data_IF_103221844772
#
_entry.id   IF_103221844772
#
_cell.length_a   1.000
_cell.length_b   1.000
_cell.length_c   1.000
_cell.angle_alpha   90.00
_cell.angle_beta   90.00
_cell.angle_gamma   90.00
#
_symmetry.space_group_name_H-M   'P 1'
#
loop_
_entity.id
_entity.type
_entity.pdbx_description
1 polymer ?
#
# COMPACT_ATOMS: atom_id res chain seq x y z
N UNK A 1 5.02 4.39 -20.24
CA UNK A 1 5.34 5.77 -19.61
C UNK A 1 4.17 5.79 -18.54
N UNK A 2 5.38 5.57 -17.53
CA UNK A 2 4.77 5.82 -16.29
C UNK A 2 5.60 5.56 -15.08
N UNK A 3 6.07 6.70 -14.65
CA UNK A 3 7.56 6.86 -13.66
C UNK A 3 6.78 7.99 -12.78
N UNK A 4 5.50 7.26 -12.20
CA UNK A 4 4.90 8.80 -11.62
C UNK A 4 5.11 8.31 -9.79
N UNK A 5 5.14 7.17 -9.00
CA UNK A 5 5.56 6.37 -7.93
C UNK A 5 6.26 6.50 -6.92
N UNK A 6 7.55 7.13 -7.74
CA UNK A 6 9.00 6.85 -7.22
C UNK A 6 9.09 7.83 -6.29
N UNK A 7 8.78 9.12 -6.97
CA UNK A 7 8.86 10.46 -6.22
C UNK A 7 7.89 10.96 -5.02
N UNK A 8 7.18 10.00 -5.10
CA UNK A 8 6.06 9.96 -3.59
C UNK A 8 6.70 9.63 -2.35
N UNK A 9 7.74 8.61 -2.86
CA UNK A 9 8.29 7.89 -1.77
C UNK A 9 9.75 8.64 -1.21
N UNK A 10 10.38 9.22 -2.21
CA UNK A 10 11.26 10.69 -1.72
C UNK A 10 10.45 11.69 -1.03
N UNK A 11 9.12 12.52 -1.63
CA UNK A 11 8.84 13.37 -0.82
C UNK A 11 8.43 12.81 0.79
N UNK A 12 7.66 12.05 0.93
CA UNK A 12 7.33 11.36 1.83
C UNK A 12 8.15 11.07 2.96
N UNK A 13 9.65 11.01 2.50
CA UNK A 13 10.98 10.77 3.47
C UNK A 13 11.21 12.27 3.86
N UNK A 14 10.93 13.33 2.76
CA UNK A 14 11.55 15.03 2.96
C UNK A 14 10.07 15.40 4.19
N UNK A 15 9.13 14.83 4.29
CA UNK A 15 8.10 15.53 5.28
C UNK A 15 8.32 14.56 6.84
N UNK A 16 8.92 13.34 6.74
CA UNK A 16 9.74 12.66 8.11
C UNK A 16 10.25 13.31 8.45
N UNK A 17 11.21 14.05 7.43
CA UNK A 17 12.44 15.03 7.97
C UNK A 17 12.23 16.29 8.46
N UNK A 18 11.04 16.97 7.87
CA UNK A 18 10.70 18.40 8.04
C UNK A 18 9.99 18.22 9.75
N UNK A 19 9.09 17.08 10.13
CA UNK A 19 8.45 16.82 11.25
C UNK A 19 9.21 16.69 12.34
N UNK A 20 10.35 16.18 11.99
CA UNK A 20 11.38 16.03 12.89
C UNK A 20 12.47 17.33 13.16
N UNK A 21 12.49 17.87 12.81
CA UNK A 21 13.30 19.43 12.84
C UNK A 21 11.94 20.23 13.28
N UNK A 22 10.91 19.98 12.90
CA UNK A 22 10.18 21.29 13.96
C UNK A 22 9.75 20.35 15.12
N UNK A 23 9.55 19.03 15.66
CA UNK A 23 9.57 18.31 17.23
C UNK A 23 11.01 18.75 17.71
N UNK A 24 12.01 18.40 17.24
CA UNK A 24 13.33 19.05 17.32
C UNK A 24 13.69 20.36 18.10
N UNK A 25 12.77 21.37 17.63
CA UNK A 25 12.82 23.25 17.03
C UNK A 25 11.66 22.73 18.82
N UNK A 26 10.22 22.36 18.96
CA UNK A 26 9.55 22.25 20.06
C UNK A 26 10.15 22.08 21.17
N UNK A 27 11.32 21.00 21.45
CA UNK A 27 11.64 20.31 22.80
C UNK A 27 12.57 21.03 23.45
N UNK A 28 12.77 22.82 22.53
CA UNK A 28 13.93 23.84 23.57
C UNK A 28 13.42 24.52 23.88
N UNK A 29 12.00 24.36 23.98
CA UNK A 29 10.92 25.63 24.53
C UNK A 29 10.05 25.05 25.96
N UNK A 30 9.82 23.63 26.28
CA UNK A 30 9.13 23.43 27.60
C UNK A 30 9.62 22.87 28.62
N UNK A 31 10.14 23.56 29.11
CA UNK A 31 10.47 23.01 31.15
C UNK A 31 9.10 23.17 31.91
N UNK A 32 8.19 21.62 31.62
CA UNK A 32 7.55 21.83 32.80
C UNK A 32 6.49 20.57 32.73
N UNK A 33 7.10 19.59 33.86
CA UNK A 33 7.00 18.18 34.20
C UNK A 33 4.97 18.16 34.67
N UNK A 34 4.38 17.26 33.80
CA UNK A 34 2.78 16.59 34.39
C UNK A 34 2.90 15.23 34.78
N UNK A 35 2.62 14.56 35.72
CA UNK A 35 2.58 12.68 35.29
C UNK A 35 2.03 12.24 34.66
N UNK A 36 1.11 12.88 33.93
CA UNK A 36 -0.35 12.43 33.18
C UNK A 36 0.55 12.16 31.19
N UNK A 37 1.56 12.80 31.35
CA UNK A 37 2.69 13.07 29.69
C UNK A 37 2.62 11.54 29.45
N UNK A 38 3.23 11.06 29.98
CA UNK A 38 3.94 9.90 30.10
C UNK A 38 2.93 8.86 29.38
N UNK A 39 2.23 8.23 30.08
CA UNK A 39 0.86 7.58 29.51
C UNK A 39 0.21 8.11 28.55
N UNK A 40 0.10 9.17 28.01
CA UNK A 40 -0.22 9.93 26.79
C UNK A 40 0.72 9.56 25.71
N UNK A 41 2.00 10.04 26.13
CA UNK A 41 3.19 9.70 25.18
C UNK A 41 3.22 8.66 24.65
N UNK A 42 3.20 7.37 25.82
CA UNK A 42 3.41 5.51 25.24
C UNK A 42 2.32 5.51 24.16
N UNK A 43 0.98 5.92 24.41
CA UNK A 43 0.17 5.52 23.57
C UNK A 43 -0.27 6.67 22.27
N UNK A 44 0.38 7.52 22.00
CA UNK A 44 0.64 8.11 20.48
C UNK A 44 1.60 7.39 20.02
N UNK A 45 2.75 7.52 20.67
CA UNK A 45 4.05 6.54 20.18
C UNK A 45 3.38 4.82 19.54
N UNK A 46 2.39 4.13 20.04
CA UNK A 46 2.56 3.05 19.52
C UNK A 46 0.81 2.89 18.64
N UNK A 47 -0.25 4.32 18.69
CA UNK A 47 -0.63 4.67 17.44
C UNK A 47 0.24 5.00 16.25
N UNK A 48 1.64 5.70 16.53
CA UNK A 48 1.92 5.96 15.05
C UNK A 48 2.66 4.78 14.72
N UNK A 49 3.00 3.80 15.33
CA UNK A 49 3.43 2.54 14.88
C UNK A 49 3.13 1.68 14.05
N UNK A 50 1.61 1.72 14.42
CA UNK A 50 0.43 0.74 14.10
C UNK A 50 -0.32 1.91 12.85
N UNK A 51 -0.19 2.90 12.42
CA UNK A 51 -0.40 3.86 11.30
C UNK A 51 0.41 3.83 10.38
N UNK A 52 2.11 3.44 10.63
CA UNK A 52 3.47 3.52 9.85
C UNK A 52 3.10 1.79 8.98
N UNK A 53 2.61 1.02 10.42
CA UNK A 53 2.47 -0.20 9.68
C UNK A 53 1.31 -0.39 8.83
N UNK A 54 0.10 -0.13 8.96
CA UNK A 54 -1.06 0.04 8.01
C UNK A 54 -0.46 0.82 6.88
N UNK A 55 -0.29 2.25 6.61
CA UNK A 55 0.18 2.74 5.62
C UNK A 55 1.47 1.53 4.60
N UNK A 56 2.39 0.69 5.11
CA UNK A 56 2.80 -0.03 5.18
C UNK A 56 2.37 -1.62 3.96
N UNK A 57 1.46 -1.03 4.94
CA UNK A 57 0.45 -2.74 4.15
C UNK A 57 -0.23 -1.95 2.96
N UNK A 58 -0.78 -0.99 2.85
CA UNK A 58 -1.50 -0.30 1.81
C UNK A 58 -0.85 -0.67 0.63
N UNK A 59 0.31 0.30 0.90
CA UNK A 59 1.25 0.51 -0.63
C UNK A 59 1.74 -1.18 -0.54
N UNK A 60 2.28 -2.39 -0.08
CA UNK A 60 2.12 -3.80 -0.24
C UNK A 60 1.17 -4.04 -1.15
N UNK A 61 -0.08 -3.68 -0.69
CA UNK A 61 -1.53 -4.54 -1.81
C UNK A 61 -1.54 -3.45 -2.58
N UNK A 62 -0.59 -2.31 -3.19
CA UNK A 62 -1.04 -1.59 -4.33
C UNK A 62 -0.18 -2.07 -5.03
N UNK A 63 1.28 -2.64 -4.29
CA UNK A 63 1.84 -3.42 -5.60
C UNK A 63 1.46 -4.76 -6.33
N UNK A 64 1.05 -5.45 -5.08
CA UNK A 64 0.05 -6.50 -5.84
C UNK A 64 -0.74 -6.50 -6.54
N UNK A 65 -1.59 -5.40 -6.78
CA UNK A 65 -2.91 -5.29 -7.42
C UNK A 65 -1.96 -4.51 -8.87
N UNK A 66 -1.11 -3.83 -8.80
CA UNK A 66 -0.36 -3.28 -10.14
C UNK A 66 0.25 -4.82 -10.94
N UNK A 67 1.17 -5.49 -9.91
CA UNK A 67 1.71 -6.69 -10.49
C UNK A 67 0.28 -7.91 -10.99
N UNK A 68 -0.47 -7.58 -10.63
CA UNK A 68 -2.00 -8.25 -11.41
C UNK A 68 -2.50 -7.70 -12.28
N UNK A 69 -2.59 -6.62 -12.35
CA UNK A 69 -2.73 -6.42 -13.93
C UNK A 69 -1.97 -6.16 -14.75
N UNK A 70 -0.41 -6.51 -14.70
CA UNK A 70 0.16 -6.32 -15.28
C UNK A 70 0.17 -8.01 -15.97
N UNK A 71 0.45 -9.19 -14.96
CA UNK A 71 -0.25 -10.54 -15.32
C UNK A 71 -1.74 -10.66 -16.19
N UNK A 72 -2.69 -9.93 -15.83
CA UNK A 72 -3.74 -9.91 -16.42
C UNK A 72 -3.88 -9.44 -17.97
N UNK A 73 -2.72 -8.44 -18.05
CA UNK A 73 -2.18 -7.85 -19.41
C UNK A 73 -1.21 -9.11 -20.19
N UNK A 74 -0.38 -9.33 -19.36
CA UNK A 74 -0.15 -10.90 -20.34
C UNK A 74 -1.01 -11.87 -20.76
N UNK A 75 -1.73 -12.41 -19.82
CA UNK A 75 -2.64 -13.51 -20.16
C UNK A 75 -3.37 -13.21 -21.02
N UNK A 76 -4.16 -11.71 -21.32
CA UNK A 76 -4.89 -11.86 -22.16
C UNK A 76 -4.56 -11.51 -23.64
N UNK A 77 -2.64 -10.83 -23.56
CA UNK A 77 -2.16 -10.48 -24.75
C UNK A 77 -1.20 -12.49 -24.86
N UNK A 78 -1.42 -12.92 -24.06
CA UNK A 78 -1.06 -14.67 -24.66
C UNK A 78 -2.45 -15.40 -25.27
N UNK A 79 -3.35 -15.26 -24.98
CA UNK A 79 -4.49 -15.54 -25.06
C UNK A 79 -5.17 -15.75 -26.83
N UNK A 80 -4.52 -14.34 -27.54
CA UNK A 80 -4.61 -13.74 -28.86
C UNK A 80 -3.54 -14.67 -29.62
N UNK A 81 -2.51 -14.88 -28.99
CA UNK A 81 -1.73 -16.01 -29.77
C UNK A 81 -2.11 -16.69 -30.64
N UNK A 82 -1.67 -17.06 -32.54
CA UNK A 82 -2.37 -17.87 -32.97
C UNK A 82 -1.95 -19.27 -32.44
N UNK A 83 -1.21 -19.85 -31.73
CA UNK A 83 -0.56 -21.15 -31.61
C UNK A 83 -1.13 -21.41 -30.16
N UNK A 84 -2.24 -20.31 -29.77
CA UNK A 84 -3.38 -20.55 -28.00
C UNK A 84 -4.36 -20.78 -28.93
N UNK A 85 -4.74 -19.83 -29.77
CA UNK A 85 -6.19 -19.67 -30.24
C UNK A 85 -6.91 -21.20 -31.16
N UNK A 86 -5.42 -21.80 -31.50
CA UNK A 86 -6.07 -23.68 -32.14
C UNK A 86 -5.69 -24.29 -31.46
N UNK A 87 -5.08 -24.43 -29.72
CA UNK A 87 -5.52 -25.20 -29.07
C UNK A 87 -6.28 -24.75 -27.60
N UNK A 88 -7.58 -25.19 -28.03
CA UNK A 88 -8.38 -25.16 -26.86
C UNK A 88 -7.97 -25.28 -25.57
N UNK A 89 -7.19 -26.66 -25.27
CA UNK A 89 -7.20 -26.64 -23.77
C UNK A 89 -6.51 -25.77 -23.12
N UNK A 90 -5.05 -25.25 -24.05
CA UNK A 90 -4.44 -24.20 -23.66
C UNK A 90 -5.02 -22.61 -23.55
N UNK A 91 -6.16 -22.51 -24.31
CA UNK A 91 -6.89 -21.25 -24.25
C UNK A 91 -7.34 -21.38 -23.07
N UNK A 92 -8.30 -22.78 -22.51
CA UNK A 92 -9.05 -22.62 -21.24
C UNK A 92 -8.44 -22.51 -19.95
N UNK A 93 -7.02 -23.02 -20.08
CA UNK A 93 -6.55 -22.92 -18.78
C UNK A 93 -5.46 -21.66 -18.54
N UNK A 94 -5.46 -20.62 -19.63
CA UNK A 94 -5.20 -19.47 -19.78
C UNK A 94 -6.25 -18.11 -19.18
N UNK A 95 -7.58 -19.04 -19.63
CA UNK A 95 -8.77 -17.92 -19.44
C UNK A 95 -9.17 -18.39 -17.64
N UNK A 96 -8.96 -19.19 -17.31
CA UNK A 96 -9.25 -19.95 -15.84
C UNK A 96 -8.13 -19.05 -15.08
N UNK A 97 -6.86 -19.02 -15.77
CA UNK A 97 -5.72 -18.38 -14.73
C UNK A 97 -6.32 -16.50 -14.68
N UNK A 98 -6.97 -15.93 -15.83
CA UNK A 98 -7.22 -14.81 -16.19
C UNK A 98 -8.46 -14.64 -14.78
N UNK A 99 -9.20 -15.65 -15.03
CA UNK A 99 -10.29 -15.47 -13.74
C UNK A 99 -9.71 -15.47 -12.53
N UNK A 100 -8.94 -16.20 -12.14
CA UNK A 100 -8.07 -16.28 -10.96
C UNK A 100 -7.62 -14.94 -10.82
N UNK A 101 -6.70 -14.77 -11.10
CA UNK A 101 -5.99 -12.78 -11.05
C UNK A 101 -7.40 -11.75 -11.18
N UNK A 102 -8.34 -11.90 -11.86
CA UNK A 102 -9.56 -10.98 -11.68
C UNK A 102 -10.22 -11.40 -10.35
N UNK A 103 -10.28 -12.46 -9.41
CA UNK A 103 -10.71 -12.65 -8.27
C UNK A 103 -9.93 -11.97 -7.24
N UNK A 104 -8.62 -12.50 -7.39
CA UNK A 104 -7.10 -12.13 -6.94
C UNK A 104 -7.48 -10.73 -6.55
N UNK A 105 -7.31 -9.80 -7.61
CA UNK A 105 -7.57 -8.30 -7.72
C UNK A 105 -8.83 -7.84 -6.95
N UNK A 106 -9.81 -8.14 -6.98
CA UNK A 106 -11.36 -7.59 -6.44
C UNK A 106 -11.08 -8.11 -5.04
N UNK A 107 -10.67 -9.34 -4.24
CA UNK A 107 -10.13 -9.76 -3.09
C UNK A 107 -9.09 -7.90 -2.46
N UNK A 108 -7.91 -8.11 -2.89
CA UNK A 108 -7.19 -7.02 -2.72
C UNK A 108 -7.30 -5.77 -2.62
N UNK A 109 -8.52 -5.16 -3.66
CA UNK A 109 -9.42 -3.98 -3.76
C UNK A 109 -9.77 -4.25 -2.63
N UNK A 110 -10.93 -4.99 -1.70
CA UNK A 110 -11.43 -5.24 -0.72
C UNK A 110 -10.52 -5.06 0.55
N UNK A 111 -9.48 -5.58 0.50
CA UNK A 111 -8.19 -5.71 1.43
C UNK A 111 -7.67 -3.87 1.36
N UNK A 112 -7.18 -3.62 0.43
CA UNK A 112 -7.13 -1.99 0.52
C UNK A 112 -7.81 -1.20 0.94
N UNK A 113 -9.62 -0.87 0.49
CA UNK A 113 -10.37 -0.38 1.26
C UNK A 113 -10.58 -0.63 2.77
N UNK A 114 -10.64 -2.03 3.61
CA UNK A 114 -10.42 -2.27 4.57
C UNK A 114 -9.30 -1.48 5.59
N UNK A 115 -8.28 -1.64 4.84
CA UNK A 115 -6.91 -1.34 5.77
C UNK A 115 -6.67 0.11 5.52
N UNK A 116 -7.62 0.83 4.30
CA UNK A 116 -7.57 2.30 4.48
C UNK A 116 -8.10 3.05 5.78
N UNK A 117 -9.80 2.39 5.95
CA UNK A 117 -10.64 2.63 6.66
C UNK A 117 -10.36 2.56 7.96
N UNK A 118 -9.43 1.28 8.39
CA UNK A 118 -8.27 1.42 9.25
C UNK A 118 -7.78 2.31 9.88
N UNK A 119 -6.85 2.71 8.85
CA UNK A 119 -5.62 3.69 9.19
C UNK A 119 -6.66 5.16 9.31
N UNK A 120 -7.91 5.30 8.69
CA UNK A 120 -8.81 6.76 8.96
C UNK A 120 -9.44 6.60 10.41
N UNK A 121 -9.48 5.23 11.25
CA UNK A 121 -9.95 5.34 12.58
C UNK A 121 -8.52 5.98 13.70
N UNK A 122 -7.59 5.95 13.07
CA UNK A 122 -6.36 6.01 14.06
C UNK A 122 -5.74 7.47 13.55
N UNK A 123 -6.10 8.29 12.37
CA UNK A 123 -6.03 9.42 12.47
C UNK A 123 -6.69 10.34 12.96
#
# INVERSE_FOLDING_TARGET
MYLGDYDYYLEKKQEEEEIAELLAKEEQTEVVETPTSKSNYYQSKEQQKLMRSLSRKITQVEEEMAQLDETIAQLEAEMVRPDVLDDHVKLNDLNQQLENARVEQEEKLVDWENLSIELEEYE
#
